data_IF_349807000804
#
_entry.id   IF_349807000804
#
_cell.length_a   1.000
_cell.length_b   1.000
_cell.length_c   1.000
_cell.angle_alpha   90.00
_cell.angle_beta   90.00
_cell.angle_gamma   90.00
#
_symmetry.space_group_name_H-M   'P 1'
#
loop_
_entity.id
_entity.type
_entity.pdbx_description
1 polymer ?
#
# COMPACT_ATOMS: atom_id res chain seq x y z
N UNK A 1 -21.08 7.59 5.37
CA UNK A 1 -20.21 6.92 5.60
C UNK A 1 -20.10 5.60 5.11
N UNK A 2 -21.23 4.74 6.01
CA UNK A 2 -21.87 3.15 5.48
C UNK A 2 -21.76 3.32 4.00
N UNK A 3 -22.84 4.00 3.19
CA UNK A 3 -22.91 3.84 1.73
C UNK A 3 -21.39 3.42 1.30
N UNK A 4 -21.01 4.38 1.22
CA UNK A 4 -19.18 4.44 0.77
C UNK A 4 -18.78 3.01 0.89
N UNK A 5 -18.65 2.70 2.29
CA UNK A 5 -18.52 1.19 2.60
C UNK A 5 -19.22 0.17 1.75
N UNK A 6 -20.21 0.45 1.36
CA UNK A 6 -20.90 -0.44 0.47
C UNK A 6 -21.03 -0.38 -0.77
N UNK A 7 -20.47 0.64 -1.24
CA UNK A 7 -20.84 0.94 -2.61
C UNK A 7 -18.85 0.11 -3.12
N UNK A 8 -17.96 0.37 -2.51
CA UNK A 8 -16.45 0.24 -2.53
C UNK A 8 -16.47 -1.17 -2.01
N UNK A 9 -16.96 -2.24 -1.11
CA UNK A 9 -17.28 -3.52 -1.17
C UNK A 9 -18.00 -4.04 -2.80
N UNK A 10 -18.90 -3.32 -2.99
CA UNK A 10 -19.69 -3.78 -4.63
C UNK A 10 -18.26 -4.00 -5.33
N UNK A 11 -17.53 -2.89 -5.73
CA UNK A 11 -16.74 -3.15 -6.31
C UNK A 11 -15.95 -3.43 -6.60
N UNK A 12 -15.28 -4.14 -4.83
CA UNK A 12 -14.01 -5.07 -4.63
C UNK A 12 -14.92 -6.85 -5.29
N UNK A 13 -15.82 -6.68 -4.88
CA UNK A 13 -16.73 -8.26 -5.21
C UNK A 13 -16.92 -8.36 -6.38
N UNK A 14 -17.20 -7.40 -7.25
CA UNK A 14 -16.72 -7.78 -8.81
C UNK A 14 -15.86 -7.34 -9.68
N UNK A 15 -14.53 -6.61 -8.95
CA UNK A 15 -12.91 -7.13 -9.60
C UNK A 15 -12.67 -8.34 -9.24
N UNK A 16 -13.14 -9.08 -8.06
CA UNK A 16 -12.64 -10.28 -7.53
C UNK A 16 -12.86 -10.83 -8.22
N UNK A 17 -14.33 -11.30 -8.87
CA UNK A 17 -15.45 -12.13 -9.61
C UNK A 17 -14.14 -12.33 -11.17
N UNK A 18 -14.05 -10.64 -11.55
CA UNK A 18 -13.88 -10.35 -13.01
C UNK A 18 -11.85 -10.67 -13.30
N UNK A 19 -11.28 -10.80 -12.34
CA UNK A 19 -9.83 -11.54 -11.79
C UNK A 19 -10.12 -12.89 -12.30
N UNK A 20 -11.38 -13.53 -10.88
CA UNK A 20 -11.37 -14.71 -10.90
C UNK A 20 -11.62 -15.37 -12.46
N UNK A 21 -12.44 -14.20 -13.19
CA UNK A 21 -12.59 -15.21 -14.63
C UNK A 21 -11.43 -15.41 -15.19
N UNK A 22 -10.98 -14.26 -15.59
CA UNK A 22 -9.51 -13.95 -16.39
C UNK A 22 -9.22 -15.39 -16.09
N UNK A 23 -8.76 -15.86 -14.78
CA UNK A 23 -7.93 -16.40 -14.07
C UNK A 23 -8.54 -18.20 -14.97
N UNK A 24 -9.37 -17.94 -14.83
CA UNK A 24 -10.30 -19.55 -15.61
C UNK A 24 -9.95 -19.68 -16.83
N UNK A 25 -10.27 -18.20 -17.05
CA UNK A 25 -10.01 -18.67 -18.90
C UNK A 25 -8.47 -18.88 -19.57
N UNK A 26 -7.83 -18.01 -18.96
CA UNK A 26 -6.09 -18.22 -19.24
C UNK A 26 -5.90 -20.17 -18.68
N UNK A 27 -6.71 -20.54 -17.94
CA UNK A 27 -6.42 -21.61 -17.36
C UNK A 27 -6.95 -22.86 -18.29
N UNK A 28 -8.28 -21.87 -19.12
CA UNK A 28 -9.07 -22.64 -20.03
C UNK A 28 -8.02 -22.36 -22.01
N UNK A 29 -7.61 -21.78 -21.60
CA UNK A 29 -6.90 -21.40 -22.64
C UNK A 29 -5.42 -22.13 -23.18
N UNK A 30 -4.72 -22.05 -22.02
CA UNK A 30 -3.41 -22.62 -21.25
C UNK A 30 -3.42 -24.08 -21.63
N UNK A 31 -4.65 -24.50 -21.09
CA UNK A 31 -4.85 -26.20 -21.25
C UNK A 31 -5.36 -26.60 -22.01
N UNK A 32 -5.81 -26.00 -22.96
CA UNK A 32 -6.06 -25.98 -24.64
C UNK A 32 -4.48 -26.49 -25.16
N UNK A 33 -3.87 -25.35 -25.32
CA UNK A 33 -3.06 -25.55 -25.99
C UNK A 33 -2.02 -26.29 -25.80
N UNK A 34 -1.86 -27.30 -24.49
CA UNK A 34 -0.63 -28.49 -23.93
C UNK A 34 -1.67 -29.96 -24.97
N UNK A 35 -3.57 -29.90 -24.61
CA UNK A 35 -3.77 -30.87 -25.11
C UNK A 35 -5.02 -30.74 -25.43
N UNK A 36 -5.60 -30.57 -26.84
CA UNK A 36 -6.79 -30.23 -27.44
C UNK A 36 -8.28 -31.07 -27.10
N UNK A 37 -7.54 -32.35 -27.00
CA UNK A 37 -8.88 -32.93 -26.42
C UNK A 37 -8.64 -33.38 -24.73
N UNK A 38 -9.64 -31.96 -24.12
CA UNK A 38 -10.37 -32.08 -22.93
C UNK A 38 -8.93 -31.05 -22.00
N UNK A 39 -7.69 -30.83 -22.60
CA UNK A 39 -7.01 -30.21 -21.64
C UNK A 39 -7.42 -28.75 -20.84
N UNK A 40 -8.22 -28.06 -21.66
CA UNK A 40 -9.10 -26.87 -21.56
C UNK A 40 -9.90 -27.15 -20.27
N UNK A 41 -10.26 -28.19 -19.91
CA UNK A 41 -11.81 -28.56 -18.90
C UNK A 41 -10.26 -28.90 -17.82
N UNK A 42 -9.26 -29.28 -17.72
CA UNK A 42 -8.02 -29.68 -16.61
C UNK A 42 -7.33 -28.63 -16.60
N UNK A 43 -7.25 -27.10 -17.10
CA UNK A 43 -6.38 -26.43 -17.46
C UNK A 43 -7.77 -25.50 -16.22
N UNK A 44 -8.72 -25.59 -16.18
CA UNK A 44 -9.56 -24.77 -15.54
C UNK A 44 -10.39 -25.08 -14.43
N UNK A 45 -9.81 -26.64 -13.88
CA UNK A 45 -9.81 -26.96 -12.68
C UNK A 45 -9.01 -26.93 -11.85
N UNK A 46 -7.57 -27.01 -12.25
CA UNK A 46 -6.43 -26.22 -11.65
C UNK A 46 -6.45 -24.92 -11.62
N UNK A 47 -6.85 -23.95 -12.33
CA UNK A 47 -7.19 -22.65 -12.19
C UNK A 47 -8.15 -22.12 -11.15
N UNK A 48 -9.16 -23.02 -10.81
CA UNK A 48 -10.15 -23.75 -9.87
C UNK A 48 -9.61 -23.76 -8.70
N UNK A 49 -8.66 -24.32 -8.03
CA UNK A 49 -7.66 -24.96 -7.01
C UNK A 49 -6.85 -23.58 -6.70
N UNK A 50 -5.88 -22.79 -7.75
CA UNK A 50 -5.17 -21.84 -7.06
C UNK A 50 -6.01 -20.82 -6.78
N UNK A 51 -6.68 -20.49 -6.98
CA UNK A 51 -7.86 -19.61 -7.00
C UNK A 51 -8.18 -19.81 -5.95
N UNK A 52 -9.04 -20.89 -5.58
CA UNK A 52 -9.36 -21.21 -4.32
C UNK A 52 -8.20 -21.15 -2.88
N UNK A 53 -7.10 -21.94 -3.02
CA UNK A 53 -5.99 -21.96 -2.18
C UNK A 53 -5.57 -20.39 -1.75
N UNK A 54 -5.29 -19.63 -3.25
CA UNK A 54 -4.95 -18.65 -3.34
C UNK A 54 -5.82 -17.37 -2.07
N UNK A 55 -6.91 -17.77 -2.26
CA UNK A 55 -8.04 -16.93 -1.73
C UNK A 55 -8.01 -17.34 0.00
N UNK A 56 -7.82 -18.37 0.28
CA UNK A 56 -7.75 -18.93 1.12
C UNK A 56 -6.12 -18.27 2.43
N UNK A 57 -5.30 -18.50 1.48
CA UNK A 57 -3.78 -17.80 2.04
C UNK A 57 -3.89 -16.07 2.03
N UNK A 58 -4.49 -15.60 1.09
CA UNK A 58 -4.93 -14.09 1.31
C UNK A 58 -5.62 -13.45 2.55
N UNK A 59 -6.91 -14.43 2.81
CA UNK A 59 -7.90 -14.34 3.95
C UNK A 59 -6.87 -14.55 5.11
N UNK A 60 -6.49 -15.61 5.71
CA UNK A 60 -6.11 -16.00 6.85
C UNK A 60 -4.45 -15.29 7.13
N UNK A 61 -2.92 -15.28 6.05
CA UNK A 61 -2.23 -14.74 6.19
C UNK A 61 -1.84 -13.79 5.11
N UNK A 62 -2.65 -13.11 4.49
CA UNK A 62 -2.25 -12.08 3.66
C UNK A 62 -1.62 -10.65 4.56
N UNK A 63 -1.90 -10.12 5.50
CA UNK A 63 -1.64 -9.08 6.11
C UNK A 63 0.02 -9.45 6.96
N UNK A 64 -0.53 -10.68 7.57
CA UNK A 64 1.46 -11.30 8.17
C UNK A 64 2.43 -11.39 6.98
N UNK A 65 2.01 -11.82 5.53
CA UNK A 65 3.00 -12.13 4.59
C UNK A 65 3.29 -10.67 3.81
N UNK A 66 2.62 -9.47 3.84
CA UNK A 66 2.96 -8.29 4.02
C UNK A 66 3.74 -7.26 5.07
N UNK A 67 3.63 -7.56 6.13
CA UNK A 67 4.16 -7.00 7.09
C UNK A 67 5.53 -7.85 7.29
N UNK A 68 5.85 -9.28 7.24
CA UNK A 68 7.24 -9.80 7.17
C UNK A 68 8.17 -9.37 5.23
N UNK A 69 7.77 -9.48 4.48
CA UNK A 69 7.88 -8.83 3.14
C UNK A 69 9.00 -7.77 3.90
N UNK A 70 7.88 -6.73 4.09
CA UNK A 70 8.38 -5.28 4.56
C UNK A 70 9.19 -5.03 5.69
N UNK A 71 9.94 -6.03 6.33
CA UNK A 71 10.52 -5.92 7.32
C UNK A 71 10.06 -5.84 8.49
N UNK A 72 8.70 -5.08 8.84
CA UNK A 72 7.85 -4.48 9.46
C UNK A 72 7.65 -5.24 11.04
N UNK A 73 8.44 -4.24 11.78
CA UNK A 73 8.57 -4.55 13.57
C UNK A 73 7.48 -4.09 13.93
N UNK A 74 6.47 -4.67 15.06
CA UNK A 74 5.60 -4.55 15.50
C UNK A 74 6.10 -3.68 16.67
N UNK A 75 5.45 -2.34 17.29
CA UNK A 75 5.82 -1.49 17.99
C UNK A 75 4.71 -1.08 19.42
N UNK A 76 5.20 -1.00 20.34
CA UNK A 76 4.54 -0.79 21.67
C UNK A 76 4.50 0.96 21.51
N UNK A 77 3.73 1.51 22.55
CA UNK A 77 3.26 2.50 22.51
C UNK A 77 4.61 3.47 23.34
N UNK A 78 5.04 2.62 24.04
CA UNK A 78 6.64 3.05 24.90
C UNK A 78 7.62 3.46 23.85
N UNK A 79 7.59 2.71 23.00
CA UNK A 79 8.66 2.70 21.43
C UNK A 79 8.81 4.12 20.46
N UNK A 80 7.03 4.33 20.63
CA UNK A 80 7.41 5.73 19.78
C UNK A 80 5.61 6.09 20.04
N UNK A 81 5.41 6.81 21.39
CA UNK A 81 4.01 7.30 22.05
C UNK A 81 3.26 8.29 21.21
N UNK A 82 3.99 9.66 20.07
CA UNK A 82 3.37 10.19 19.14
C UNK A 82 2.75 9.30 18.33
N UNK A 83 3.17 8.24 17.48
CA UNK A 83 2.37 7.82 16.29
C UNK A 83 1.24 6.53 16.91
N UNK A 84 1.35 6.15 18.35
CA UNK A 84 0.41 5.32 19.02
C UNK A 84 -0.72 6.05 18.96
N UNK A 85 -0.55 7.27 19.76
CA UNK A 85 -1.10 8.28 20.05
C UNK A 85 -2.20 8.90 18.91
N UNK A 86 -1.80 8.99 17.84
CA UNK A 86 -2.52 9.46 16.36
C UNK A 86 -3.00 8.75 15.95
N UNK A 87 -2.79 7.50 15.77
CA UNK A 87 -3.21 6.18 15.66
C UNK A 87 -4.47 5.86 16.56
N UNK A 88 -4.49 5.87 17.53
CA UNK A 88 -5.82 5.87 18.66
C UNK A 88 -6.31 6.93 18.38
N UNK A 89 -5.67 7.94 17.67
CA UNK A 89 -6.94 9.57 17.50
C UNK A 89 -8.28 9.56 15.83
N UNK A 90 -7.11 8.73 15.37
CA UNK A 90 -7.54 8.13 13.81
C UNK A 90 -8.40 7.12 14.21
N UNK A 91 -8.26 6.43 14.95
CA UNK A 91 -9.31 4.97 15.15
C UNK A 91 -10.74 5.92 16.28
N UNK A 92 -10.68 6.59 17.15
CA UNK A 92 -11.62 7.23 17.68
C UNK A 92 -12.15 7.89 16.85
N UNK A 93 -11.68 9.42 15.75
CA UNK A 93 -12.40 9.80 14.97
C UNK A 93 -12.85 9.05 14.14
N UNK A 94 -12.73 8.04 13.41
CA UNK A 94 -13.10 6.93 12.25
C UNK A 94 -14.41 6.42 12.85
N UNK A 95 -14.56 5.99 14.28
CA UNK A 95 -15.68 5.38 15.11
C UNK A 95 -14.97 3.74 14.77
N UNK A 96 -14.16 3.47 14.54
CA UNK A 96 -13.57 2.14 14.44
C UNK A 96 -13.59 1.43 15.71
N UNK A 97 -14.10 0.16 15.82
CA UNK A 97 -13.99 -0.47 17.14
C UNK A 97 -12.65 -1.14 17.68
N UNK A 98 -11.96 -1.28 16.44
CA UNK A 98 -10.45 -2.30 17.19
C UNK A 98 -9.18 -1.21 16.90
N UNK A 99 -8.55 -1.69 18.31
CA UNK A 99 -7.08 -0.69 18.19
C UNK A 99 -6.16 -1.22 16.83
N UNK A 100 -5.66 -0.74 15.64
CA UNK A 100 -4.90 -1.44 14.35
C UNK A 100 -3.31 -1.52 15.32
N UNK A 101 -2.56 -2.71 14.76
CA UNK A 101 -1.16 -2.65 15.32
C UNK A 101 -0.15 -1.44 14.69
N UNK A 102 0.44 -1.42 15.50
CA UNK A 102 1.48 -0.59 14.77
C UNK A 102 2.83 -1.01 14.78
N UNK A 103 3.14 -0.81 13.46
CA UNK A 103 4.54 -1.14 12.85
C UNK A 103 5.15 -0.20 12.38
N UNK A 104 6.37 -0.42 12.43
CA UNK A 104 7.99 0.74 11.76
C UNK A 104 8.70 -0.35 11.24
N UNK A 105 8.60 0.37 9.94
CA UNK A 105 9.80 -0.56 8.80
C UNK A 105 11.09 0.21 9.11
N UNK A 106 12.11 -0.57 8.76
CA UNK A 106 13.35 -0.17 8.72
C UNK A 106 13.90 0.07 7.29
N UNK A 107 13.56 1.58 7.20
CA UNK A 107 13.55 2.04 6.08
C UNK A 107 14.24 3.74 5.80
N UNK A 108 14.74 3.99 5.41
CA UNK A 108 15.13 5.79 5.45
C UNK A 108 13.94 6.31 4.42
N UNK A 109 13.20 5.77 3.59
CA UNK A 109 12.75 5.99 2.16
C UNK A 109 11.13 6.50 3.38
N UNK A 110 10.60 7.72 3.31
CA UNK A 110 9.05 7.54 3.92
C UNK A 110 8.19 7.45 3.26
N UNK A 111 7.80 6.67 3.92
CA UNK A 111 6.57 6.01 2.84
C UNK A 111 5.61 4.69 4.12
N UNK A 112 4.24 4.72 3.81
CA UNK A 112 3.49 4.11 4.85
C UNK A 112 2.24 3.17 4.04
N UNK A 113 1.84 2.28 4.96
CA UNK A 113 0.68 1.60 4.37
C UNK A 113 -0.01 0.64 5.35
N UNK A 114 -1.38 0.77 4.90
CA UNK A 114 -2.48 0.00 5.85
C UNK A 114 -2.50 -1.56 5.52
N UNK A 115 -2.40 -2.27 6.42
CA UNK A 115 -2.90 -3.94 6.25
C UNK A 115 -4.44 -4.43 6.94
N UNK A 116 -4.67 -5.42 6.68
CA UNK A 116 -5.46 -6.45 7.28
C UNK A 116 -7.12 -6.70 6.82
N UNK A 117 -7.03 -7.95 6.78
CA UNK A 117 -8.69 -8.77 6.10
C UNK A 117 -9.59 -8.48 6.99
N UNK A 118 -9.08 -8.59 8.67
CA UNK A 118 -10.17 -8.98 9.70
C UNK A 118 -10.21 -7.75 10.32
N UNK A 119 -11.46 -6.73 11.06
CA UNK A 119 -11.36 -6.02 10.97
C UNK A 119 -10.68 -6.11 12.67
N UNK A 120 -10.49 -7.20 13.69
CA UNK A 120 -9.74 -7.20 14.45
C UNK A 120 -8.36 -7.54 14.31
N UNK A 121 -7.77 -7.51 13.01
CA UNK A 121 -6.26 -7.91 12.73
C UNK A 121 -5.85 -6.94 11.38
N UNK A 122 -6.30 -5.25 11.86
CA UNK A 122 -5.66 -4.75 11.15
C UNK A 122 -4.49 -3.75 12.16
N UNK A 123 -3.43 -3.54 10.62
CA UNK A 123 -2.19 -2.61 11.40
C UNK A 123 -1.75 -1.82 10.35
N UNK A 124 -1.23 -0.87 10.57
CA UNK A 124 -0.20 0.86 10.02
C UNK A 124 0.64 0.30 10.61
N UNK A 125 1.61 0.33 9.04
CA UNK A 125 2.90 0.47 8.87
C UNK A 125 3.51 1.75 8.45
N UNK A 126 4.45 2.25 9.24
CA UNK A 126 5.19 3.42 8.65
C UNK A 126 6.65 3.38 8.81
N UNK A 127 7.60 4.15 8.01
CA UNK A 127 8.71 3.79 7.50
C UNK A 127 9.62 4.82 8.76
N UNK A 128 10.76 4.17 9.58
CA UNK A 128 11.43 5.28 10.16
C UNK A 128 11.85 6.31 9.84
N UNK A 129 12.06 6.48 8.07
CA UNK A 129 12.20 7.74 7.38
C UNK A 129 10.99 8.57 7.58
N UNK A 130 9.66 7.94 7.27
CA UNK A 130 8.66 9.03 7.25
C UNK A 130 8.42 9.53 9.23
N UNK A 131 8.85 9.57 9.79
CA UNK A 131 9.01 9.77 11.66
C UNK A 131 9.71 10.47 11.51
N UNK A 132 11.03 10.53 10.86
CA UNK A 132 12.03 11.40 10.77
C UNK A 132 11.79 12.47 10.48
N UNK A 133 10.74 12.89 9.06
CA UNK A 133 10.93 13.59 7.99
C UNK A 133 9.08 14.58 8.77
N UNK A 134 7.93 14.02 9.04
CA UNK A 134 6.72 14.53 9.04
C UNK A 134 7.17 15.25 10.58
N UNK A 135 6.04 16.17 10.43
CA UNK A 135 5.37 16.61 11.76
C UNK A 135 4.47 16.01 12.37
N UNK A 136 3.50 16.37 13.68
CA UNK A 136 2.85 15.60 14.05
C UNK A 136 1.49 15.86 13.40
N UNK A 137 1.23 16.89 12.41
CA UNK A 137 -0.11 17.42 11.58
C UNK A 137 -0.27 16.43 10.56
N UNK A 138 0.94 16.76 10.11
CA UNK A 138 1.48 15.81 8.70
C UNK A 138 1.40 14.50 8.93
N UNK A 139 1.99 13.64 10.35
CA UNK A 139 2.06 12.33 10.30
C UNK A 139 0.38 11.72 10.37
N UNK A 140 -0.73 12.91 11.26
CA UNK A 140 -1.95 12.17 11.53
C UNK A 140 -2.55 12.45 9.98
N UNK A 141 -2.07 13.20 8.86
CA UNK A 141 -2.88 13.11 7.81
C UNK A 141 -2.32 11.53 7.26
N UNK A 142 -1.05 11.41 7.33
CA UNK A 142 -0.93 10.45 6.61
C UNK A 142 -1.44 8.96 6.95
N UNK A 143 -1.53 9.05 8.54
CA UNK A 143 -2.30 7.47 9.54
C UNK A 143 -3.89 8.21 9.03
N UNK A 144 -4.54 9.01 8.79
CA UNK A 144 -5.73 9.02 8.61
C UNK A 144 -6.32 8.94 7.16
N UNK A 145 -5.15 8.56 6.14
CA UNK A 145 -5.43 7.95 5.13
C UNK A 145 -5.17 6.58 4.69
N UNK A 146 -3.99 6.78 5.94
CA UNK A 146 -4.22 4.56 6.06
C UNK A 146 -5.47 4.28 6.78
N UNK A 147 -5.74 4.86 7.85
CA UNK A 147 -6.77 4.54 7.99
C UNK A 147 -8.44 4.67 7.40
N UNK A 148 -8.32 5.41 6.63
CA UNK A 148 -9.19 5.88 5.65
C UNK A 148 -9.66 4.50 4.69
N UNK A 149 -8.60 3.72 4.53
CA UNK A 149 -8.07 2.28 3.83
C UNK A 149 -9.10 1.12 5.03
N UNK A 150 -8.46 1.40 6.26
CA UNK A 150 -9.45 -0.18 6.84
C UNK A 150 -10.52 0.58 7.11
N UNK A 151 -11.17 1.26 7.62
CA UNK A 151 -12.72 1.91 7.37
C UNK A 151 -13.11 1.50 6.22
N UNK A 152 -12.51 2.05 4.95
CA UNK A 152 -13.35 1.94 3.82
C UNK A 152 -13.45 0.21 3.32
N UNK A 153 -12.79 -0.26 3.73
CA UNK A 153 -12.33 -1.92 3.65
C UNK A 153 -11.68 -2.03 2.39
N UNK A 154 -10.91 -0.66 2.04
CA UNK A 154 -10.00 -1.50 1.03
C UNK A 154 -8.51 -2.27 0.97
N UNK A 155 -8.14 -2.14 2.01
CA UNK A 155 -7.53 -3.42 2.50
C UNK A 155 -7.37 -4.77 2.30
N UNK A 156 -8.58 -5.22 2.47
CA UNK A 156 -8.88 -6.61 1.51
C UNK A 156 -9.25 -6.86 0.26
N UNK A 157 -9.92 -5.43 -0.42
CA UNK A 157 -9.73 -5.77 -1.53
C UNK A 157 -7.87 -5.71 -2.47
N UNK A 158 -7.31 -4.95 -1.97
CA UNK A 158 -6.01 -4.90 -2.01
C UNK A 158 -5.19 -5.64 -1.95
N UNK A 159 -5.19 -6.70 -1.14
CA UNK A 159 -4.80 -7.73 -0.54
C UNK A 159 -5.21 -8.99 -1.44
N UNK A 160 -6.55 -9.09 -1.44
CA UNK A 160 -6.90 -10.49 -2.57
C UNK A 160 -6.61 -9.81 -3.94
N UNK A 161 -6.77 -8.39 -4.18
CA UNK A 161 -6.64 -8.53 -5.94
C UNK A 161 -4.82 -8.60 -6.02
N UNK A 162 -4.54 -8.01 -5.25
CA UNK A 162 -2.81 -8.07 -5.80
C UNK A 162 -2.71 -9.56 -5.83
N UNK A 163 -2.74 -10.54 -4.71
CA UNK A 163 -2.36 -11.90 -4.83
C UNK A 163 -2.83 -12.52 -6.52
N UNK A 164 -4.05 -12.28 -6.42
CA UNK A 164 -4.93 -12.35 -8.04
C UNK A 164 -3.96 -11.97 -9.19
N UNK A 165 -4.04 -10.71 -9.10
CA UNK A 165 -3.02 -10.36 -10.30
C UNK A 165 -1.68 -10.86 -10.42
N UNK A 166 -0.75 -11.27 -8.88
CA UNK A 166 0.56 -12.51 -9.05
C UNK A 166 -0.11 -13.68 -9.62
N UNK A 167 -0.86 -14.21 -9.62
CA UNK A 167 -1.04 -15.23 -9.84
C UNK A 167 -1.12 -15.21 -11.36
N UNK A 168 -2.44 -14.60 -12.04
CA UNK A 168 -1.80 -13.89 -13.31
C UNK A 168 -0.81 -14.04 -14.06
N UNK A 169 0.24 -13.23 -13.76
CA UNK A 169 1.42 -12.73 -14.19
C UNK A 169 2.62 -13.81 -13.67
N UNK A 170 2.46 -14.76 -12.35
CA UNK A 170 2.96 -16.29 -12.37
C UNK A 170 2.50 -16.89 -13.23
N UNK A 171 1.50 -17.47 -13.54
CA UNK A 171 1.04 -18.50 -14.60
C UNK A 171 1.58 -18.33 -16.09
N UNK A 172 0.99 -17.18 -16.48
CA UNK A 172 1.75 -16.42 -17.94
C UNK A 172 3.18 -16.92 -17.79
N UNK A 173 3.35 -15.97 -16.72
CA UNK A 173 5.49 -16.36 -16.77
C UNK A 173 5.94 -17.92 -17.20
N UNK A 174 5.26 -18.88 -16.17
CA UNK A 174 5.58 -20.09 -16.35
C UNK A 174 5.14 -20.71 -17.42
N UNK A 175 4.15 -20.04 -18.15
CA UNK A 175 3.54 -21.08 -19.41
C UNK A 175 4.45 -20.11 -20.50
N UNK A 176 5.25 -19.35 -20.96
CA UNK A 176 6.13 -18.14 -21.37
C UNK A 176 7.83 -18.97 -21.51
N UNK A 177 8.01 -19.48 -20.19
CA UNK A 177 9.05 -19.96 -19.82
C UNK A 177 9.17 -21.33 -20.40
N UNK A 178 8.09 -22.42 -20.03
CA UNK A 178 8.11 -23.76 -20.56
C UNK A 178 8.09 -23.69 -22.01
N UNK A 179 7.52 -23.11 -22.72
CA UNK A 179 7.94 -22.79 -24.77
C UNK A 179 9.48 -22.81 -24.72
N UNK A 180 10.00 -21.60 -23.99
CA UNK A 180 11.46 -21.36 -24.19
C UNK A 180 12.27 -22.43 -23.97
N UNK A 181 12.07 -23.75 -22.47
CA UNK A 181 13.26 -24.43 -21.82
C UNK A 181 12.79 -25.99 -21.91
N UNK A 182 11.18 -26.05 -22.37
CA UNK A 182 10.35 -27.15 -22.54
C UNK A 182 11.24 -27.79 -24.24
N UNK A 183 11.98 -27.44 -25.12
CA UNK A 183 13.28 -27.92 -25.91
C UNK A 183 11.78 -28.85 -27.10
N UNK A 184 11.89 -28.25 -28.24
CA UNK A 184 11.32 -29.05 -29.33
C UNK A 184 11.18 -30.47 -29.31
N UNK A 185 11.23 -31.44 -28.78
CA UNK A 185 11.46 -32.52 -28.60
C UNK A 185 10.29 -33.62 -28.06
N UNK A 186 9.21 -33.14 -27.79
CA UNK A 186 8.21 -34.25 -27.33
C UNK A 186 6.93 -33.60 -27.83
N UNK A 187 6.84 -32.99 -29.26
CA UNK A 187 5.40 -33.07 -29.51
C UNK A 187 5.21 -33.50 -31.12
N UNK A 188 5.77 -34.53 -30.91
CA UNK A 188 5.53 -35.63 -32.25
C UNK A 188 4.82 -36.68 -31.71
N UNK A 189 3.07 -36.21 -31.34
CA UNK A 189 2.07 -37.02 -31.36
C UNK A 189 1.78 -37.41 -32.87
N UNK A 190 1.98 -38.78 -32.93
CA UNK A 190 1.05 -39.50 -34.44
C UNK A 190 -0.27 -38.91 -34.57
N UNK A 191 -0.89 -38.34 -34.88
CA UNK A 191 -2.33 -37.30 -35.03
C UNK A 191 -2.15 -36.77 -36.48
N UNK A 192 -3.44 -37.50 -37.29
CA UNK A 192 -4.13 -36.91 -38.06
C UNK A 192 -3.46 -34.85 -38.97
N UNK A 193 -3.52 -34.65 -39.83
CA UNK A 193 -2.71 -33.41 -40.67
C UNK A 193 -4.00 -32.80 -39.94
N UNK A 194 -5.66 -32.67 -39.47
CA UNK A 194 -6.35 -31.73 -39.19
C UNK A 194 -6.30 -31.14 -37.89
N UNK A 195 -5.59 -32.58 -36.81
CA UNK A 195 -5.68 -31.87 -35.16
C UNK A 195 -4.46 -30.92 -34.91
N UNK A 196 -3.11 -31.06 -36.22
CA UNK A 196 -2.10 -30.12 -36.11
C UNK A 196 -1.96 -28.58 -36.42
N UNK A 197 -3.21 -28.32 -37.26
CA UNK A 197 -4.07 -27.11 -37.42
C UNK A 197 -4.04 -26.25 -36.32
N UNK A 198 -5.27 -27.18 -35.66
CA UNK A 198 -6.17 -26.28 -34.55
C UNK A 198 -5.17 -26.16 -33.57
N UNK A 199 -4.74 -26.76 -33.03
CA UNK A 199 -2.93 -27.11 -32.28
C UNK A 199 -2.05 -25.93 -31.71
N UNK A 200 -1.76 -25.24 -33.31
CA UNK A 200 -1.05 -24.45 -33.99
C UNK A 200 -2.01 -23.10 -33.11
N UNK A 201 -2.80 -23.42 -33.71
CA UNK A 201 -4.12 -22.16 -33.42
C UNK A 201 -4.43 -21.68 -32.09
N UNK A 202 -4.19 -22.64 -31.41
CA UNK A 202 -4.62 -22.76 -29.84
C UNK A 202 -3.32 -22.17 -29.04
N UNK A 203 -1.99 -22.77 -29.31
CA UNK A 203 -0.91 -21.98 -29.20
C UNK A 203 -0.82 -20.77 -29.39
N UNK A 204 -0.96 -20.41 -30.89
CA UNK A 204 -0.49 -18.47 -31.07
C UNK A 204 -2.01 -17.97 -29.97
N UNK A 205 -2.93 -18.40 -29.68
CA UNK A 205 -4.07 -17.81 -28.92
C UNK A 205 -3.52 -17.65 -27.77
N UNK A 206 -3.06 -18.51 -27.10
CA UNK A 206 -2.36 -19.16 -25.62
C UNK A 206 -1.13 -18.41 -25.31
N UNK A 207 -0.08 -17.84 -26.48
CA UNK A 207 0.81 -17.08 -26.19
C UNK A 207 0.29 -15.29 -26.13
N UNK A 208 -0.57 -15.20 -26.84
CA UNK A 208 -0.99 -14.09 -27.20
C UNK A 208 -1.91 -13.78 -26.13
N UNK A 209 -2.60 -14.53 -25.45
CA UNK A 209 -3.24 -13.99 -23.77
C UNK A 209 -2.34 -14.45 -22.64
N UNK A 210 -1.08 -15.15 -22.73
CA UNK A 210 -0.39 -14.84 -21.81
C UNK A 210 0.15 -13.78 -21.33
N UNK A 211 0.67 -12.89 -22.56
CA UNK A 211 0.93 -11.46 -22.58
C UNK A 211 0.06 -10.58 -21.93
N UNK A 212 -1.28 -10.48 -23.09
CA UNK A 212 -2.83 -10.12 -22.49
C UNK A 212 -3.17 -9.97 -21.42
N UNK A 213 -3.23 -10.57 -21.12
CA UNK A 213 -4.07 -11.04 -19.67
C UNK A 213 -3.62 -10.13 -18.59
N UNK A 214 -2.18 -10.52 -17.96
CA UNK A 214 -1.41 -9.80 -17.32
C UNK A 214 -1.65 -8.65 -17.01
N UNK A 215 -1.64 -7.89 -18.76
CA UNK A 215 -1.47 -6.21 -18.78
C UNK A 215 -2.96 -5.84 -18.52
N UNK A 216 -3.94 -6.49 -18.86
CA UNK A 216 -5.21 -6.20 -18.89
C UNK A 216 -5.67 -6.36 -17.41
N UNK A 217 -5.10 -6.94 -16.50
CA UNK A 217 -5.51 -7.60 -15.02
C UNK A 217 -4.88 -5.98 -14.47
N UNK A 218 -3.81 -5.66 -14.75
CA UNK A 218 -2.86 -4.87 -14.41
C UNK A 218 -3.94 -3.80 -14.57
N UNK A 219 -4.08 -3.25 -15.89
CA UNK A 219 -4.95 -1.83 -16.21
C UNK A 219 -6.19 -2.08 -15.40
N UNK A 220 -6.95 -2.90 -14.81
CA UNK A 220 -7.65 -3.12 -14.50
C UNK A 220 -7.59 -2.34 -12.39
N UNK A 221 -6.44 -3.35 -12.44
CA UNK A 221 -6.19 -2.96 -10.68
C UNK A 221 -6.06 -1.82 -10.80
N UNK A 222 -5.49 -0.99 -11.60
CA UNK A 222 -4.85 0.54 -11.38
C UNK A 222 -6.35 1.64 -11.57
N UNK A 223 -6.91 1.16 -12.50
CA UNK A 223 -8.24 1.82 -12.50
C UNK A 223 -8.94 2.23 -11.26
N UNK A 224 -9.23 1.05 -10.72
CA UNK A 224 -9.87 1.24 -9.51
C UNK A 224 -9.02 1.86 -8.33
N UNK A 225 -7.77 1.17 -8.37
CA UNK A 225 -6.56 1.57 -7.14
C UNK A 225 -6.88 3.22 -7.11
N UNK A 226 -6.84 3.65 -8.26
CA UNK A 226 -6.49 5.18 -8.32
C UNK A 226 -8.09 6.47 -7.53
N UNK A 227 -9.27 5.91 -8.10
CA UNK A 227 -10.36 5.87 -7.09
C UNK A 227 -10.24 5.74 -5.77
N UNK A 228 -10.08 4.74 -5.46
CA UNK A 228 -9.78 4.82 -4.04
C UNK A 228 -8.74 5.76 -3.11
N UNK A 229 -7.95 5.81 -3.29
CA UNK A 229 -6.88 7.06 -3.07
C UNK A 229 -7.51 8.53 -2.64
N UNK A 230 -8.31 8.89 -4.21
CA UNK A 230 -8.82 9.98 -3.88
C UNK A 230 -9.70 9.97 -2.98
N UNK A 231 -10.60 8.95 -2.46
CA UNK A 231 -11.58 8.96 -1.49
C UNK A 231 -10.94 8.20 -0.04
N UNK A 232 -9.71 7.80 -0.47
CA UNK A 232 -8.79 7.75 1.17
C UNK A 232 -8.52 9.62 1.62
N UNK A 233 -8.02 10.27 0.66
CA UNK A 233 -7.92 11.68 0.94
C UNK A 233 -8.80 11.84 1.42
N UNK A 234 -10.05 12.36 0.34
CA UNK A 234 -11.25 12.94 1.32
C UNK A 234 -11.67 12.20 2.28
N UNK A 235 -11.91 10.94 2.95
CA UNK A 235 -12.21 10.59 4.45
C UNK A 235 -10.64 10.64 4.91
N UNK A 236 -9.39 10.87 4.63
CA UNK A 236 -8.80 11.64 5.58
C UNK A 236 -8.46 13.12 6.42
N UNK A 237 -9.15 13.95 4.92
CA UNK A 237 -9.58 14.92 5.27
C UNK A 237 -10.45 15.09 6.08
N UNK A 238 -11.35 14.57 6.13
CA UNK A 238 -12.89 14.51 7.13
C UNK A 238 -12.51 14.30 8.98
N UNK A 239 -11.60 13.21 8.80
CA UNK A 239 -11.00 12.82 10.30
C UNK A 239 -9.96 14.00 11.07
N UNK A 240 -9.85 14.41 10.11
CA UNK A 240 -7.88 15.38 10.63
C UNK A 240 -8.40 16.68 10.51
N UNK A 241 -9.91 17.51 9.76
CA UNK A 241 -10.09 18.45 9.48
C UNK A 241 -8.83 19.40 8.91
N UNK A 242 -8.13 18.77 8.65
CA UNK A 242 -6.47 19.61 8.30
C UNK A 242 -6.18 18.94 6.97
N UNK A 243 -6.63 19.27 5.54
CA UNK A 243 -5.95 19.24 4.34
C UNK A 243 -5.02 19.55 4.00
N UNK A 244 -3.91 20.39 4.92
CA UNK A 244 -2.69 21.19 4.72
C UNK A 244 -1.59 19.44 5.19
N UNK A 245 -2.08 18.89 6.15
CA UNK A 245 -1.20 18.17 6.78
C UNK A 245 -1.32 17.09 5.77
N UNK A 246 -1.90 16.34 5.22
CA UNK A 246 -1.85 15.27 4.51
C UNK A 246 -1.43 15.82 2.85
N UNK A 247 -1.51 17.39 2.30
CA UNK A 247 -0.90 17.60 1.23
C UNK A 247 0.58 17.81 1.31
N UNK A 248 1.46 18.74 2.61
CA UNK A 248 2.39 18.65 3.02
C UNK A 248 3.05 17.57 3.36
N UNK A 249 2.39 16.69 3.75
CA UNK A 249 3.29 15.06 3.91
C UNK A 249 3.34 14.59 2.56
N UNK A 250 2.43 14.30 1.96
CA UNK A 250 2.69 13.82 0.47
C UNK A 250 3.85 14.79 -0.69
N UNK A 251 3.78 16.12 0.16
CA UNK A 251 4.90 17.00 -1.08
C UNK A 251 5.98 16.12 -0.38
N UNK A 252 6.81 16.22 1.11
CA UNK A 252 7.73 15.60 1.59
C UNK A 252 8.03 14.34 1.32
N UNK A 253 6.65 13.59 0.98
CA UNK A 253 7.31 12.42 0.70
C UNK A 253 7.94 11.88 -1.07
N UNK A 254 7.30 12.90 -1.98
CA UNK A 254 7.18 13.30 -3.03
C UNK A 254 8.88 13.57 -3.41
N UNK A 255 8.96 14.22 -2.63
CA UNK A 255 10.64 15.06 -3.02
C UNK A 255 11.87 14.24 -2.21
N UNK A 256 11.42 12.84 -1.84
CA UNK A 256 12.69 12.25 -1.17
C UNK A 256 13.42 11.56 -2.25
N UNK A 257 14.74 11.62 -2.05
CA UNK A 257 14.95 10.48 -3.41
C UNK A 257 16.12 9.46 -2.59
N UNK A 258 15.32 8.62 -1.27
CA UNK A 258 15.56 7.84 -0.97
C UNK A 258 14.66 6.54 -1.39
N UNK A 259 15.28 5.34 -2.15
CA UNK A 259 14.72 4.11 -2.27
C UNK A 259 14.52 2.86 -1.29
N UNK A 260 13.14 2.67 -1.16
CA UNK A 260 12.45 1.77 -0.35
C UNK A 260 12.60 0.28 -0.83
N UNK A 261 13.82 -0.24 -0.14
CA UNK A 261 14.78 -1.28 -0.90
C UNK A 261 14.03 -2.91 -0.90
N UNK A 262 12.67 -2.76 0.13
CA UNK A 262 11.83 -3.94 0.46
C UNK A 262 10.49 -4.02 -0.46
N UNK A 263 10.30 -2.72 -0.89
CA UNK A 263 9.42 -2.74 -2.01
C UNK A 263 9.51 -3.55 -3.30
N UNK A 264 8.45 -4.31 -3.57
CA UNK A 264 8.29 -4.95 -4.95
C UNK A 264 7.08 -4.71 -5.76
N UNK A 265 6.72 -5.36 -6.62
CA UNK A 265 5.41 -4.68 -7.77
C UNK A 265 4.24 -5.42 -7.00
N UNK A 266 4.40 -6.32 -6.24
CA UNK A 266 3.19 -7.20 -5.66
C UNK A 266 2.64 -5.58 -4.54
N UNK A 267 4.11 -5.47 -3.80
CA UNK A 267 3.66 -4.50 -2.27
C UNK A 267 3.48 -3.12 -2.66
N UNK A 268 4.33 -2.68 -3.59
CA UNK A 268 4.36 -1.51 -3.93
C UNK A 268 3.27 -0.59 -4.09
N UNK A 269 1.75 -1.32 -4.61
CA UNK A 269 0.64 -1.01 -5.13
C UNK A 269 0.17 -0.50 -3.68
N UNK A 270 0.48 -1.09 -2.45
CA UNK A 270 -0.03 -0.37 -0.62
C UNK A 270 -0.04 0.42 -0.12
N UNK A 271 1.72 0.99 -0.73
CA UNK A 271 2.08 2.44 0.11
C UNK A 271 1.57 3.39 -0.28
N UNK A 272 1.25 4.65 0.63
CA UNK A 272 0.68 5.89 0.17
C UNK A 272 1.52 6.88 -0.85
N UNK A 273 2.40 6.44 -1.19
CA UNK A 273 3.50 6.85 -2.53
C UNK A 273 3.97 5.55 -3.38
N UNK A 274 4.07 5.64 -4.24
CA UNK A 274 4.46 4.53 -5.24
C UNK A 274 6.57 4.26 -4.95
N UNK A 275 6.66 3.46 -4.36
CA UNK A 275 7.88 3.27 -3.84
C UNK A 275 8.90 2.84 -5.22
N UNK A 276 8.70 2.38 -6.39
CA UNK A 276 9.01 2.01 -7.40
C UNK A 276 9.58 2.83 -8.43
N UNK A 277 9.43 4.73 -8.06
CA UNK A 277 9.55 5.71 -9.12
C UNK A 277 10.73 5.80 -9.15
N UNK A 278 11.25 5.55 -10.50
CA UNK A 278 12.19 5.99 -10.72
C UNK A 278 12.12 7.43 -11.49
N UNK A 279 13.40 8.19 -10.74
CA UNK A 279 13.34 9.28 -10.87
C UNK A 279 13.53 9.60 -12.39
N UNK A 280 12.36 10.08 -13.31
CA UNK A 280 12.69 11.20 -14.73
C UNK A 280 11.97 10.49 -15.44
N UNK A 281 11.13 9.53 -15.58
CA UNK A 281 10.21 8.82 -16.22
C UNK A 281 8.92 9.88 -16.09
N UNK A 282 8.45 10.42 -16.87
CA UNK A 282 6.86 11.00 -16.91
C UNK A 282 6.02 9.71 -17.99
N UNK A 283 6.19 8.76 -18.40
CA UNK A 283 5.56 7.64 -18.56
C UNK A 283 5.08 6.84 -17.48
N UNK A 284 5.69 6.58 -16.42
CA UNK A 284 5.29 6.32 -14.97
C UNK A 284 4.34 6.34 -14.16
N UNK A 285 3.42 7.50 -15.15
CA UNK A 285 2.14 7.92 -14.02
C UNK A 285 0.72 7.31 -14.93
N UNK A 286 0.58 6.61 -15.89
CA UNK A 286 0.19 5.78 -16.66
C UNK A 286 -0.05 4.46 -15.84
N UNK A 287 0.84 3.56 -15.74
CA UNK A 287 1.11 2.23 -15.23
C UNK A 287 1.60 2.48 -13.11
N UNK A 288 1.00 3.51 -12.99
CA UNK A 288 1.29 3.79 -11.11
C UNK A 288 -0.27 3.15 -10.66
N UNK A 289 0.14 2.96 -9.65
CA UNK A 289 -1.57 2.42 -8.46
C UNK A 289 -1.70 3.68 -8.00
N UNK A 290 -1.30 4.71 -8.12
CA UNK A 290 -1.48 5.77 -7.52
C UNK A 290 -1.69 6.61 -8.28
N UNK A 291 -2.79 7.96 -8.14
CA UNK A 291 -2.80 9.36 -8.74
C UNK A 291 -1.31 10.42 -8.71
N UNK A 292 -1.07 10.96 -9.57
CA UNK A 292 0.03 11.66 -9.65
C UNK A 292 -0.29 12.64 -8.19
N UNK A 293 1.03 12.40 -7.39
CA UNK A 293 1.07 12.87 -6.07
C UNK A 293 0.90 14.41 -6.24
N UNK A 294 1.54 15.04 -7.42
CA UNK A 294 1.46 16.44 -7.18
C UNK A 294 -0.49 16.91 -7.35
N UNK A 295 -1.49 16.10 -8.49
CA UNK A 295 -2.84 16.66 -8.40
C UNK A 295 -3.63 15.89 -6.66
N UNK A 296 -3.02 15.15 -6.23
CA UNK A 296 -3.54 15.26 -4.90
C UNK A 296 -3.04 16.79 -4.34
N UNK A 297 -2.25 16.63 -3.99
CA UNK A 297 -1.84 18.09 -3.33
C UNK A 297 -2.62 18.96 -3.43
N UNK A 298 -2.93 19.00 -5.00
CA UNK A 298 -3.92 20.58 -5.88
C UNK A 298 -4.74 20.48 -4.93
N UNK A 299 -5.80 19.43 -5.16
CA UNK A 299 -7.11 18.85 -4.68
C UNK A 299 -6.89 19.38 -3.47
N UNK A 300 -6.06 18.93 -2.67
CA UNK A 300 -6.77 18.85 -0.92
C UNK A 300 -6.04 20.21 -0.59
N UNK A 301 -5.38 20.88 -1.55
CA UNK A 301 -5.11 22.75 -1.58
C UNK A 301 -6.31 23.50 -2.08
N UNK A 302 -6.87 22.65 -2.97
CA UNK A 302 -8.05 23.53 -3.05
C UNK A 302 -9.25 23.32 -2.53
N UNK A 303 -9.52 22.60 -1.13
CA UNK A 303 -10.74 22.72 -0.18
C UNK A 303 -10.51 23.89 0.60
N UNK A 304 -11.63 24.87 0.39
CA UNK A 304 -11.18 26.22 0.80
C UNK A 304 -12.63 26.55 1.81
N UNK A 305 -13.58 25.20 2.05
CA UNK A 305 -14.60 25.94 2.51
C UNK A 305 -14.75 25.15 3.90
N UNK A 306 -14.60 23.84 4.52
CA UNK A 306 -15.00 23.20 5.14
C UNK A 306 -14.57 21.57 4.90
N UNK A 307 -14.25 20.36 5.74
CA UNK A 307 -13.74 19.69 5.64
C UNK A 307 -14.78 18.42 5.48
N UNK A 308 -15.45 18.27 4.47
CA UNK A 308 -16.58 17.62 4.12
C UNK A 308 -16.72 16.86 2.62
N UNK A 309 -17.36 15.89 2.31
CA UNK A 309 -17.33 15.24 0.97
C UNK A 309 -17.67 16.53 0.12
N UNK A 310 -18.75 17.31 0.14
CA UNK A 310 -19.12 17.87 -1.33
C UNK A 310 -18.28 18.77 -1.52
N UNK A 311 -16.91 19.26 -0.32
CA UNK A 311 -16.07 20.36 -0.94
C UNK A 311 -14.76 19.90 -1.28
N UNK A 312 -14.48 18.20 -1.19
CA UNK A 312 -13.46 17.44 -1.62
C UNK A 312 -13.90 17.03 -2.65
N UNK A 313 -15.00 16.91 -3.23
CA UNK A 313 -15.67 16.53 -4.60
C UNK A 313 -15.93 17.85 -5.75
N UNK A 314 -15.69 19.30 -4.98
CA UNK A 314 -15.87 20.05 -5.61
C UNK A 314 -14.59 20.51 -6.31
N UNK A 315 -13.66 20.31 -5.29
CA UNK A 315 -12.01 20.61 -5.34
C UNK A 315 -11.63 19.30 -6.69
N UNK A 316 -11.90 18.31 -6.30
CA UNK A 316 -11.64 16.93 -7.55
C UNK A 316 -12.28 17.94 -9.08
N UNK A 317 -13.16 17.57 -8.79
CA UNK A 317 -13.64 18.25 -10.22
C UNK A 317 -13.25 19.62 -10.90
N UNK A 318 -12.86 20.55 -9.78
CA UNK A 318 -12.38 21.98 -10.34
C UNK A 318 -10.77 21.97 -10.96
N UNK A 319 -10.34 20.46 -10.43
CA UNK A 319 -8.45 20.00 -10.78
C UNK A 319 -8.76 19.12 -11.96
N UNK A 320 -9.65 18.35 -11.91
CA UNK A 320 -9.56 17.51 -13.39
C UNK A 320 -10.26 17.69 -14.45
N UNK A 321 -11.29 19.35 -14.60
CA UNK A 321 -12.05 19.35 -15.25
C UNK A 321 -12.99 18.83 -15.96
N UNK A 322 -13.25 17.99 -15.24
CA UNK A 322 -14.82 17.10 -15.53
C UNK A 322 -15.17 16.66 -14.31
N UNK A 323 -16.59 16.56 -14.74
CA UNK A 323 -18.12 16.45 -13.93
C UNK A 323 -17.80 14.88 -13.84
N UNK A 324 -17.32 14.12 -13.04
CA UNK A 324 -17.07 12.81 -12.79
C UNK A 324 -17.58 12.70 -10.78
N UNK A 325 -18.18 11.64 -11.18
CA UNK A 325 -18.69 11.52 -9.25
C UNK A 325 -17.25 10.32 -8.74
N UNK A 326 -17.20 10.68 -8.20
CA UNK A 326 -15.75 10.28 -7.04
C UNK A 326 -16.86 9.96 -6.09
N UNK A 327 -17.40 10.49 -5.28
CA UNK A 327 -18.08 10.17 -4.23
C UNK A 327 -19.45 10.00 -4.45
N UNK A 328 -20.44 8.38 -4.06
CA UNK A 328 -21.75 8.75 -4.51
C UNK A 328 -22.83 9.44 -3.98
N UNK A 329 -23.52 10.20 -4.51
CA UNK A 329 -24.49 10.89 -4.13
C UNK A 329 -24.87 10.69 -3.14
N UNK A 330 -25.49 9.87 -3.07
CA UNK A 330 -26.12 9.41 -1.47
C UNK A 330 -25.22 9.95 -0.27
N UNK A 331 -23.35 9.94 -0.44
CA UNK A 331 -22.91 10.34 0.58
C UNK A 331 -22.61 12.04 0.82
N UNK A 332 -23.01 12.34 -0.15
CA UNK A 332 -22.90 13.91 -0.45
C UNK A 332 -24.00 14.83 -0.05
N UNK A 333 -25.15 14.40 0.70
CA UNK A 333 -25.80 14.59 1.31
C UNK A 333 -25.47 15.49 3.46
N UNK A 334 -24.51 15.12 3.54
CA UNK A 334 -24.18 15.60 4.75
C UNK A 334 -23.94 16.53 4.46
N UNK A 335 -24.33 17.78 5.01
CA UNK A 335 -24.38 19.23 4.62
C UNK A 335 -23.68 19.99 5.89
N UNK A 336 -23.42 18.68 6.61
CA UNK A 336 -23.17 19.47 8.39
C UNK A 336 -21.43 20.30 8.14
N UNK A 337 -21.81 21.55 8.03
CA UNK A 337 -20.66 22.53 7.99
C UNK A 337 -19.38 22.26 9.07
N UNK A 338 -18.43 20.90 8.62
CA UNK A 338 -17.70 20.51 9.54
C UNK A 338 -16.44 22.06 9.42
N UNK A 339 -15.55 22.70 9.79
CA UNK A 339 -15.25 23.93 9.74
C UNK A 339 -13.70 23.08 9.41
N UNK A 340 -12.72 23.56 8.86
CA UNK A 340 -11.35 23.12 9.14
C UNK A 340 -10.09 23.57 10.63
N UNK A 341 -9.58 23.04 10.92
CA UNK A 341 -8.96 23.02 11.93
C UNK A 341 -7.95 24.07 11.38
N UNK A 342 -7.42 25.66 12.34
CA UNK A 342 -6.91 26.76 12.12
C UNK A 342 -5.26 26.28 11.70
N UNK A 343 -4.63 26.59 10.70
CA UNK A 343 -2.90 25.93 10.19
C UNK A 343 -2.15 26.60 11.62
N UNK A 344 -1.44 25.87 12.07
CA UNK A 344 -0.71 26.32 12.98
C UNK A 344 1.03 26.87 11.95
N UNK A 345 1.08 27.91 11.64
CA UNK A 345 2.17 28.45 10.99
C UNK A 345 3.38 27.85 11.61
N UNK A 346 3.75 26.71 11.43
CA UNK A 346 5.25 26.20 11.61
C UNK A 346 6.21 26.57 10.80
N UNK A 347 7.12 27.27 11.40
CA UNK A 347 8.47 27.88 10.07
C UNK A 347 8.71 26.27 9.48
N UNK A 348 9.05 26.37 8.11
CA UNK A 348 9.44 25.16 7.39
C UNK A 348 10.49 24.99 7.51
N UNK A 349 11.91 24.54 8.96
CA UNK A 349 12.77 24.82 9.01
C UNK A 349 13.51 23.18 7.97
N UNK A 350 13.62 23.93 7.10
CA UNK A 350 14.87 22.53 6.26
C UNK A 350 15.20 21.42 7.08
N UNK A 351 15.11 20.55 6.93
CA UNK A 351 16.13 19.37 7.61
C UNK A 351 16.75 18.56 6.69
N UNK A 352 18.45 18.54 7.59
CA UNK A 352 19.26 18.68 7.08
C UNK A 352 19.27 16.84 6.33
N UNK A 353 19.12 16.38 5.38
CA UNK A 353 19.55 14.77 4.81
C UNK A 353 20.19 13.90 6.07
N UNK A 354 21.16 14.63 6.61
CA UNK A 354 22.03 14.08 7.65
C UNK A 354 21.46 13.99 9.05
N UNK A 355 20.72 14.34 9.71
CA UNK A 355 19.87 14.73 11.04
C UNK A 355 18.37 13.32 10.15
N UNK A 356 17.81 14.18 9.57
CA UNK A 356 16.82 12.29 9.01
C UNK A 356 17.34 11.43 9.12
N UNK A 357 18.70 10.94 8.65
CA UNK A 357 19.14 9.69 8.56
C UNK A 357 19.65 9.37 9.77
N UNK A 358 19.79 10.03 11.02
CA UNK A 358 20.09 9.93 12.21
C UNK A 358 19.05 9.79 12.87
N UNK A 359 17.90 10.30 12.82
CA UNK A 359 17.25 10.15 13.67
C UNK A 359 16.07 8.93 13.52
N UNK A 360 16.10 8.49 11.82
CA UNK A 360 15.35 6.89 11.58
C UNK A 360 16.22 5.99 12.16
N UNK A 361 17.56 6.25 12.35
CA UNK A 361 18.43 5.12 12.88
C UNK A 361 17.98 5.28 14.52
N UNK A 362 17.76 6.31 15.13
CA UNK A 362 17.62 6.42 16.32
C UNK A 362 16.27 5.62 17.06
N UNK A 363 15.14 5.76 15.90
CA UNK A 363 14.08 5.10 15.56
C UNK A 363 14.13 3.73 15.65
N UNK A 364 14.79 3.22 14.78
CA UNK A 364 14.71 1.69 14.79
C UNK A 364 15.79 1.14 16.05
N UNK A 365 16.79 1.88 16.72
CA UNK A 365 17.43 1.55 17.69
C UNK A 365 16.38 1.71 19.10
N UNK A 366 15.71 2.15 19.03
CA UNK A 366 14.34 2.03 20.16
C UNK A 366 13.14 0.85 19.98
N UNK A 367 13.32 0.57 18.35
CA UNK A 367 12.34 -0.82 17.90
C UNK A 367 13.22 -2.01 18.67
N UNK A 368 14.72 -1.65 18.47
CA UNK A 368 15.28 -2.81 18.76
C UNK A 368 16.14 -2.94 20.30
N UNK A 369 14.86 -2.13 21.29
CA UNK A 369 14.95 -1.54 22.34
C UNK A 369 16.29 -1.58 23.09
N UNK A 370 16.64 -0.71 21.91
CA UNK A 370 18.36 -0.11 22.74
C UNK A 370 17.41 1.35 23.50
N UNK A 371 18.36 1.60 24.92
CA UNK A 371 17.82 2.99 25.67
C UNK A 371 19.13 3.97 25.46
N UNK A 372 18.53 5.25 25.91
CA UNK A 372 19.19 6.37 25.74
C UNK A 372 19.69 7.21 26.41
N UNK A 373 20.44 7.63 26.96
CA UNK A 373 20.98 8.89 27.96
C UNK A 373 21.45 9.81 27.87
N UNK A 374 20.28 11.00 27.81
CA UNK A 374 21.10 12.46 27.48
C UNK A 374 22.07 13.04 27.86
N UNK A 375 23.32 12.99 28.14
CA UNK A 375 24.56 13.62 28.74
C UNK A 375 24.17 15.21 28.51
N UNK A 376 24.60 15.95 29.49
CA UNK A 376 24.77 17.35 29.44
C UNK A 376 25.70 18.24 28.98
N UNK A 377 26.73 17.33 28.57
CA UNK A 377 27.82 17.60 27.35
C UNK A 377 27.18 17.98 26.01
N UNK A 378 25.62 17.21 26.04
CA UNK A 378 25.06 17.22 24.67
C UNK A 378 25.07 16.02 23.77
N UNK A 379 25.93 14.64 24.16
CA UNK A 379 26.03 13.37 23.79
C UNK A 379 24.80 12.63 24.05
N UNK A 380 24.22 12.29 23.05
CA UNK A 380 23.20 11.30 23.03
C UNK A 380 23.78 9.95 23.46
N UNK A 381 24.14 9.29 24.19
CA UNK A 381 24.62 7.45 24.66
C UNK A 381 23.63 6.70 24.02
N UNK A 382 23.54 5.66 23.16
CA UNK A 382 22.94 4.62 22.82
C UNK A 382 23.87 3.22 23.53
N UNK A 383 22.56 2.87 24.48
CA UNK A 383 22.72 1.62 25.56
C UNK A 383 22.42 0.19 24.46
N UNK A 384 23.12 -0.41 24.24
CA UNK A 384 22.32 -1.75 23.73
C UNK A 384 21.74 -2.55 24.65
N UNK A 385 20.10 -3.88 24.22
CA UNK A 385 19.56 -4.26 25.32
C UNK A 385 20.50 -5.22 26.24
N UNK A 386 21.78 -5.70 25.24
CA UNK A 386 22.17 -6.87 26.32
C UNK A 386 23.22 -6.16 27.00
N UNK A 387 22.91 -4.52 27.48
CA UNK A 387 24.01 -4.46 28.02
C UNK A 387 24.26 -4.53 29.96
N UNK A 388 25.34 -5.02 30.27
CA UNK A 388 25.01 -5.48 31.46
C UNK A 388 25.53 -4.85 33.08
N UNK A 389 26.07 -3.37 32.56
CA UNK A 389 26.94 -3.01 33.73
C UNK A 389 25.28 -1.94 34.03
N UNK A 390 25.37 -1.50 35.05
CA UNK A 390 24.74 -0.48 35.65
C UNK A 390 24.79 0.54 35.57
N UNK A 391 26.18 0.88 35.04
CA UNK A 391 26.73 2.47 34.86
C UNK A 391 27.65 2.35 33.53
N UNK A 392 27.23 3.79 32.66
CA UNK A 392 28.23 3.67 31.71
C UNK A 392 29.31 5.41 31.75
N UNK A 393 30.02 5.35 31.25
CA UNK A 393 30.66 6.40 31.08
C UNK A 393 30.89 7.43 29.93
N UNK A 394 30.28 9.04 29.92
CA UNK A 394 30.44 9.32 28.54
C UNK A 394 31.47 9.72 27.57
N UNK A 395 31.81 9.28 26.77
CA UNK A 395 32.77 8.84 26.01
C UNK A 395 33.43 10.41 25.78
N UNK A 396 32.39 11.30 25.66
CA UNK A 396 33.15 12.69 25.66
C UNK A 396 33.38 13.43 26.07
N UNK A 397 32.87 13.60 27.85
CA UNK A 397 33.46 14.19 28.95
C UNK A 397 33.18 13.21 30.10
N UNK A 398 34.05 12.34 30.32
CA UNK A 398 33.70 11.38 31.00
C UNK A 398 32.43 11.20 32.44
N UNK A 399 31.75 12.22 32.36
CA UNK A 399 30.51 11.84 33.53
C UNK A 399 29.85 10.62 33.60
N UNK A 400 29.86 10.20 34.80
CA UNK A 400 29.18 9.08 35.02
C UNK A 400 27.47 8.73 35.10
N UNK A 401 27.16 7.92 34.53
CA UNK A 401 25.56 7.75 34.48
C UNK A 401 25.28 6.54 34.66
N UNK A 402 23.81 6.51 35.33
CA UNK A 402 23.28 5.23 36.11
C UNK A 402 22.25 4.68 34.97
N UNK A 403 22.05 3.28 34.49
CA UNK A 403 21.25 2.84 34.03
C UNK A 403 20.15 2.17 34.89
N UNK A 404 18.79 2.75 34.50
CA UNK A 404 17.94 1.99 35.43
C UNK A 404 17.32 1.42 33.95
N UNK A 405 17.05 0.19 34.65
CA UNK A 405 16.44 -1.02 33.93
C UNK A 405 15.05 -1.49 33.97
#
# INVERSE_FOLDING_TARGET
MWELIKANQRKSLILFITLGIVLIVLGFILGSAYSPDGGGFVGVFFALIIWGILSLISYFTGSKILLAVSSAKEVTKDVHPQLFNIVEEMKIASGYQFMPKVYIINSAAPNAFATGVRQNNTAVAVTAGLLARLNRDELQGVVAHEMSHIVNRDVLFMTFAGIMLGSIVLISQVFLRSLWFGGGGRYRSKSSKDSGQAQLIFMVIAIAFAILAPIMAQLLYFAISRKREYLADATAVRLTRYPEGLASALEKISDSTEELKTANKVTAPMYIANPLKSQGRKLSDLTSTHPPISERIRILRNIAQGANFINYQSAFEKIKGKKENLIPPSALTDSSSIGLKESVDLPLTAISKKKIQREAGDIMMKVNHYSFINCSCGLKIKIPPDFKKEEIFCPRCGRRHSIVK
#
